data_IF_520499928480
#
_entry.id   IF_520499928480
#
_cell.length_a   1.000
_cell.length_b   1.000
_cell.length_c   1.000
_cell.angle_alpha   90.00
_cell.angle_beta   90.00
_cell.angle_gamma   90.00
#
_symmetry.space_group_name_H-M   'P 1'
#
loop_
_entity.id
_entity.type
_entity.pdbx_description
1 polymer ?
#
# COMPACT_ATOMS: atom_id res chain seq x y z
N UNK A 1 8.58 -10.31 -2.75
CA UNK A 1 7.84 -10.07 -3.27
C UNK A 1 7.19 -9.90 -4.42
N UNK A 2 8.29 -10.05 -5.97
CA UNK A 2 7.63 -10.96 -7.17
C UNK A 2 7.00 -12.16 -7.29
N UNK A 3 6.93 -12.88 -6.16
CA UNK A 3 5.65 -14.29 -5.86
C UNK A 3 4.88 -14.08 -5.79
N UNK A 4 4.31 -13.17 -5.04
CA UNK A 4 3.44 -12.43 -3.94
C UNK A 4 2.41 -12.20 -5.05
N UNK A 5 2.85 -10.92 -5.87
CA UNK A 5 2.07 -9.85 -6.30
C UNK A 5 1.51 -11.13 -7.68
N UNK A 6 2.16 -11.68 -8.03
CA UNK A 6 1.89 -12.94 -9.23
C UNK A 6 0.71 -13.89 -8.88
N UNK A 7 0.85 -14.11 -7.54
CA UNK A 7 -0.36 -15.02 -7.06
C UNK A 7 -1.26 -14.26 -6.24
N UNK A 8 -1.34 -12.79 -6.21
CA UNK A 8 -2.58 -12.22 -6.25
C UNK A 8 -2.94 -11.48 -7.02
N UNK A 9 -2.63 -11.67 -8.32
CA UNK A 9 -3.19 -11.08 -9.27
C UNK A 9 -3.85 -12.40 -10.31
N UNK A 10 -3.32 -13.58 -10.40
CA UNK A 10 -3.58 -14.63 -10.56
C UNK A 10 -5.07 -14.95 -10.15
N UNK A 11 -5.05 -14.69 -8.86
CA UNK A 11 -6.26 -14.67 -7.82
C UNK A 11 -7.40 -14.00 -8.18
N UNK A 12 -6.97 -12.31 -8.39
CA UNK A 12 -7.92 -11.28 -9.00
C UNK A 12 -8.64 -12.01 -10.43
N UNK A 13 -8.02 -12.30 -11.07
CA UNK A 13 -8.44 -12.88 -12.36
C UNK A 13 -9.30 -14.45 -12.10
N UNK A 14 -9.00 -14.96 -11.78
CA UNK A 14 -9.67 -16.26 -10.83
C UNK A 14 -11.12 -15.94 -10.18
N UNK A 15 -10.89 -14.60 -10.11
CA UNK A 15 -12.40 -14.13 -9.41
C UNK A 15 -12.36 -14.46 -7.85
N UNK A 16 -10.87 -15.07 -7.24
CA UNK A 16 -10.78 -15.03 -5.67
C UNK A 16 -10.42 -14.01 -4.99
N UNK A 17 -11.13 -12.71 -4.86
CA UNK A 17 -11.08 -12.06 -4.31
C UNK A 17 -10.54 -12.13 -2.62
N UNK A 18 -10.76 -12.77 -2.47
CA UNK A 18 -9.92 -12.96 -0.53
C UNK A 18 -8.70 -13.20 -1.09
N UNK A 19 -8.36 -13.87 -1.90
CA UNK A 19 -6.82 -14.17 -1.87
C UNK A 19 -6.13 -13.23 -2.59
N UNK A 20 -7.04 -12.28 -3.46
CA UNK A 20 -6.62 -11.43 -4.52
C UNK A 20 -6.09 -9.73 -3.39
N UNK A 21 -6.50 -9.78 -2.27
CA UNK A 21 -7.05 -8.85 -1.59
C UNK A 21 -5.93 -8.70 -0.19
N UNK A 22 -6.05 -9.67 0.03
CA UNK A 22 -5.07 -10.36 0.99
C UNK A 22 -3.61 -10.23 0.85
N UNK A 23 -3.57 -11.13 -0.42
CA UNK A 23 -1.73 -10.93 -1.21
C UNK A 23 -1.64 -9.36 -1.52
N UNK A 24 -1.87 -8.51 -2.00
CA UNK A 24 -1.76 -7.58 -2.61
C UNK A 24 -1.81 -6.28 -1.53
N UNK A 25 -2.61 -6.53 -1.21
CA UNK A 25 -2.73 -5.00 0.08
C UNK A 25 -0.78 -5.01 1.04
N UNK A 26 -0.62 -5.99 1.64
CA UNK A 26 0.50 -6.05 2.07
C UNK A 26 1.64 -5.38 1.06
N UNK A 27 1.97 -6.15 -0.50
CA UNK A 27 2.48 -5.76 -1.53
C UNK A 27 2.53 -4.61 -1.74
N UNK A 28 1.08 -3.75 -1.83
CA UNK A 28 0.79 -2.42 -1.83
C UNK A 28 1.91 -1.36 -1.10
N UNK A 29 1.63 -1.79 -0.14
CA UNK A 29 2.62 -1.49 1.32
C UNK A 29 4.04 -1.33 1.04
N UNK A 30 4.65 -2.57 0.88
CA UNK A 30 5.75 -2.90 0.61
C UNK A 30 6.49 -1.90 -0.38
N UNK A 31 5.74 -1.82 -1.82
CA UNK A 31 5.89 -1.09 -3.31
C UNK A 31 5.80 0.18 -2.82
N UNK A 32 5.21 1.04 -2.14
CA UNK A 32 4.84 2.08 -1.34
C UNK A 32 6.10 2.28 -0.79
N UNK A 33 6.69 1.68 -0.17
CA UNK A 33 8.26 1.71 0.92
C UNK A 33 9.11 1.64 -0.08
N UNK A 34 9.15 1.05 -0.98
CA UNK A 34 10.69 0.50 -1.81
C UNK A 34 10.44 1.72 -2.69
N UNK A 35 9.31 2.64 -2.82
CA UNK A 35 9.62 3.76 -3.87
C UNK A 35 10.45 4.51 -3.20
N UNK A 36 9.89 4.95 -1.73
CA UNK A 36 10.63 5.79 -1.14
C UNK A 36 11.66 6.08 -0.74
N UNK A 37 12.27 4.49 -0.61
CA UNK A 37 13.58 4.36 0.23
C UNK A 37 14.43 4.80 -0.98
N UNK A 38 13.85 4.48 -2.12
CA UNK A 38 14.82 4.33 -3.16
C UNK A 38 15.13 6.33 -3.69
N UNK A 39 13.83 7.09 -3.21
CA UNK A 39 14.08 8.60 -3.63
C UNK A 39 14.53 8.86 -2.09
N UNK A 40 15.43 8.16 -1.28
CA UNK A 40 16.02 8.67 -0.14
C UNK A 40 14.70 9.45 0.85
N UNK A 41 13.62 8.98 0.93
CA UNK A 41 12.88 9.09 1.88
C UNK A 41 12.42 8.19 3.20
N UNK A 42 13.01 8.75 4.12
CA UNK A 42 13.20 7.89 5.19
C UNK A 42 11.41 6.91 5.37
N UNK A 43 11.97 5.63 6.18
CA UNK A 43 10.43 4.78 6.11
C UNK A 43 10.72 4.50 7.74
N UNK A 44 11.96 4.81 8.31
CA UNK A 44 12.04 4.51 9.50
C UNK A 44 11.70 6.12 10.09
N UNK A 45 11.58 5.82 11.99
CA UNK A 45 11.65 7.02 12.77
C UNK A 45 12.35 6.56 13.91
N UNK A 46 13.08 7.89 14.40
CA UNK A 46 14.44 7.13 15.39
C UNK A 46 13.33 6.68 16.72
N UNK A 47 13.34 6.64 17.66
CA UNK A 47 12.66 5.70 18.45
C UNK A 47 13.08 7.07 19.87
N UNK A 48 12.55 6.80 20.92
CA UNK A 48 13.44 7.45 22.67
C UNK A 48 14.88 7.04 23.05
N UNK A 49 14.79 5.55 22.39
CA UNK A 49 16.32 5.39 22.78
C UNK A 49 17.21 5.65 21.74
N UNK A 50 18.46 5.88 21.98
CA UNK A 50 19.77 6.17 20.49
C UNK A 50 19.69 4.81 20.51
N UNK A 51 19.82 5.00 19.11
CA UNK A 51 19.95 3.55 17.93
C UNK A 51 18.82 2.58 18.30
N UNK A 52 17.34 2.99 18.36
CA UNK A 52 16.58 2.48 17.73
C UNK A 52 15.84 2.68 17.46
N UNK A 53 15.23 1.59 15.65
CA UNK A 53 14.49 2.64 15.08
C UNK A 53 13.47 1.94 14.82
N UNK A 54 12.44 2.37 15.04
CA UNK A 54 10.83 1.44 14.06
C UNK A 54 10.63 2.10 12.94
N UNK A 55 9.89 0.72 12.24
CA UNK A 55 9.50 1.58 10.82
C UNK A 55 8.05 2.42 11.27
N UNK A 56 7.90 3.55 10.14
CA UNK A 56 6.87 4.03 10.03
C UNK A 56 5.81 3.57 8.76
N UNK A 57 4.77 4.45 9.94
CA UNK A 57 3.08 3.51 9.48
C UNK A 57 3.10 4.06 8.00
N UNK A 58 2.50 3.37 7.62
CA UNK A 58 1.94 3.55 5.72
C UNK A 58 1.31 5.17 5.86
N UNK A 59 0.32 5.42 7.04
CA UNK A 59 -0.20 6.77 7.03
C UNK A 59 0.77 7.45 7.25
N UNK A 60 1.99 7.32 8.50
CA UNK A 60 2.62 8.27 8.29
C UNK A 60 3.83 9.21 7.28
N UNK A 61 4.18 7.67 6.39
CA UNK A 61 4.39 8.03 5.07
C UNK A 61 4.08 8.89 3.82
N UNK A 62 2.60 8.47 3.86
CA UNK A 62 1.53 8.77 2.88
C UNK A 62 1.54 10.45 3.79
N UNK A 63 1.44 10.96 4.92
CA UNK A 63 1.99 12.20 5.27
C UNK A 63 3.01 12.96 5.18
N UNK A 64 4.10 12.52 4.50
CA UNK A 64 5.10 13.21 4.49
C UNK A 64 4.99 13.95 3.15
N UNK A 65 5.85 15.27 3.49
CA UNK A 65 5.78 16.26 2.18
C UNK A 65 6.63 15.97 0.91
N UNK A 66 7.64 15.22 0.85
CA UNK A 66 8.58 14.68 -0.03
C UNK A 66 7.43 13.48 -0.21
N UNK A 67 7.40 12.95 -0.06
CA UNK A 67 6.34 11.23 0.07
C UNK A 67 5.02 12.39 -1.20
N UNK A 68 4.42 13.82 -0.71
CA UNK A 68 3.50 13.85 -1.51
C UNK A 68 3.96 14.23 -2.64
N UNK A 69 5.07 15.28 -2.53
CA UNK A 69 5.86 15.92 -3.86
C UNK A 69 5.96 14.38 -4.80
N UNK A 70 6.39 13.46 -4.43
CA UNK A 70 6.55 12.32 -5.37
C UNK A 70 5.40 11.61 -5.36
N UNK A 71 4.66 11.45 -4.82
CA UNK A 71 3.43 10.62 -5.39
C UNK A 71 2.38 11.62 -6.19
N UNK A 72 2.30 12.88 -5.62
CA UNK A 72 1.44 14.18 -6.23
C UNK A 72 0.45 14.25 -5.23
N UNK A 73 -0.23 15.02 -4.79
CA UNK A 73 -1.37 15.39 -3.69
C UNK A 73 -2.19 14.35 -3.87
N UNK A 74 -3.14 14.02 -5.02
CA UNK A 74 -3.87 13.48 -5.45
C UNK A 74 -3.57 11.79 -5.32
N UNK A 75 -2.63 11.58 -6.06
CA UNK A 75 -2.66 9.90 -5.35
C UNK A 75 -2.16 9.53 -3.92
N UNK A 76 -1.40 10.40 -3.33
CA UNK A 76 -1.05 10.59 -2.03
C UNK A 76 -2.45 10.54 -1.17
N UNK A 77 -3.71 11.23 -1.39
CA UNK A 77 -4.46 11.09 -0.98
C UNK A 77 -5.49 10.18 -1.18
N UNK A 78 -5.55 9.81 -2.28
CA UNK A 78 -6.56 8.89 -2.77
C UNK A 78 -5.99 7.17 -2.00
N UNK A 79 -4.71 7.19 -1.65
CA UNK A 79 -3.78 5.56 -1.16
C UNK A 79 -4.27 6.29 -0.05
N UNK A 80 -4.07 6.94 0.81
CA UNK A 80 -4.15 7.41 2.18
C UNK A 80 -6.04 6.87 1.79
N UNK A 81 -7.03 7.17 1.25
CA UNK A 81 -8.22 7.37 2.06
C UNK A 81 -8.49 5.80 1.65
N UNK A 82 -8.12 5.06 0.87
CA UNK A 82 -8.08 3.56 0.18
C UNK A 82 -7.63 2.35 1.12
N UNK A 83 -6.34 2.98 2.08
CA UNK A 83 -5.54 1.99 2.46
C UNK A 83 -5.63 2.18 4.35
N UNK A 84 -5.51 3.69 4.38
CA UNK A 84 -5.05 3.85 6.05
C UNK A 84 -5.97 4.79 7.02
N UNK A 85 -6.94 5.47 5.67
CA UNK A 85 -7.67 6.55 6.47
C UNK A 85 -9.25 5.87 7.24
N UNK A 86 -9.28 6.09 8.39
CA UNK A 86 -10.60 4.83 9.06
C UNK A 86 -11.80 6.36 8.66
N UNK A 87 -11.49 7.23 7.98
CA UNK A 87 -12.95 7.92 7.21
C UNK A 87 -13.17 7.54 5.84
N UNK A 88 -12.45 6.96 5.44
CA UNK A 88 -12.36 6.30 3.61
C UNK A 88 -12.56 4.47 4.41
N UNK A 89 -12.45 3.68 3.37
CA UNK A 89 -12.06 2.53 2.93
C UNK A 89 -10.80 1.69 4.39
N UNK A 90 -10.00 1.98 4.60
CA UNK A 90 -8.89 1.69 5.58
C UNK A 90 -8.54 0.29 5.44
N UNK A 91 -8.53 -0.02 3.82
CA UNK A 91 -8.24 -1.05 3.43
C UNK A 91 -7.37 -2.35 4.09
N UNK A 92 -6.65 -1.40 4.39
CA UNK A 92 -5.01 -2.06 4.90
C UNK A 92 -4.88 -2.30 6.07
N UNK A 93 -5.90 -1.74 7.14
CA UNK A 93 -5.78 -1.62 8.86
C UNK A 93 -6.93 -2.87 8.74
N UNK A 94 -8.40 -2.62 8.38
CA UNK A 94 -9.35 -3.58 8.39
C UNK A 94 -8.87 -5.09 7.79
N UNK A 95 -8.43 -5.26 6.81
CA UNK A 95 -8.07 -6.84 6.41
C UNK A 95 -6.68 -7.04 7.41
N UNK A 96 -5.95 -6.56 7.84
CA UNK A 96 -4.50 -6.83 8.37
C UNK A 96 -4.95 -7.26 10.01
N UNK A 97 -6.25 -6.27 10.52
CA UNK A 97 -6.62 -6.92 11.86
C UNK A 97 -8.11 -7.63 11.16
N UNK A 98 -8.04 -8.26 10.43
CA UNK A 98 -9.39 -9.66 10.51
C UNK A 98 -10.44 -9.13 10.96
N UNK A 99 -10.55 -7.25 10.52
CA UNK A 99 -12.14 -6.59 10.75
C UNK A 99 -12.68 -6.62 9.48
N UNK A 100 -12.45 -6.91 8.58
CA UNK A 100 -13.01 -7.04 6.64
C UNK A 100 -14.17 -8.24 7.13
N UNK A 101 -15.72 -7.66 6.66
CA UNK A 101 -16.54 -8.36 6.71
C UNK A 101 -16.37 -9.57 5.14
N UNK A 102 -16.60 -10.72 5.19
CA UNK A 102 -16.65 -11.27 3.99
C UNK A 102 -17.23 -10.50 2.41
N UNK A 103 -18.45 -9.76 3.17
CA UNK A 103 -19.10 -8.91 1.91
C UNK A 103 -18.20 -8.53 1.16
N UNK A 104 -17.51 -7.62 1.95
CA UNK A 104 -16.33 -6.68 1.21
C UNK A 104 -15.18 -7.45 0.49
N UNK A 105 -14.85 -8.45 0.29
CA UNK A 105 -14.01 -9.30 -0.46
C UNK A 105 -14.88 -9.68 -1.71
N UNK A 106 -14.58 -8.33 -2.49
CA UNK A 106 -15.87 -7.82 -3.95
C UNK A 106 -15.39 -7.44 -5.11
N UNK A 107 -15.81 -7.75 -5.85
CA UNK A 107 -14.79 -7.27 -7.31
C UNK A 107 -14.79 -5.84 -7.46
N UNK A 108 -15.21 -4.59 -6.60
CA UNK A 108 -15.44 -3.37 -6.38
C UNK A 108 -14.38 -3.13 -5.55
N UNK A 109 -13.97 -3.92 -4.56
CA UNK A 109 -12.54 -3.95 -3.61
C UNK A 109 -11.21 -4.54 -4.33
N UNK A 110 -11.72 -5.28 -5.06
CA UNK A 110 -10.36 -5.79 -5.63
C UNK A 110 -10.13 -5.44 -6.44
N UNK A 111 -10.83 -4.47 -7.54
CA UNK A 111 -10.63 -3.63 -8.83
C UNK A 111 -10.02 -2.32 -7.89
N UNK A 112 -10.30 -1.40 -7.12
CA UNK A 112 -9.49 -0.86 -6.25
C UNK A 112 -8.09 -0.85 -6.05
N UNK A 113 -7.86 -2.35 -5.29
CA UNK A 113 -6.30 -2.67 -4.98
C UNK A 113 -5.64 -2.65 -6.56
N UNK A 114 -6.30 -3.42 -7.30
CA UNK A 114 -5.99 -2.99 -8.85
C UNK A 114 -5.23 -2.30 -9.06
N UNK A 115 -6.13 -1.16 -9.34
CA UNK A 115 -6.11 0.15 -9.66
C UNK A 115 -4.78 0.67 -8.68
N UNK A 116 -4.78 0.76 -8.01
CA UNK A 116 -3.76 1.07 -6.62
C UNK A 116 -2.18 0.65 -7.14
N UNK A 117 -2.15 -0.74 -7.82
CA UNK A 117 -1.14 -1.37 -7.93
C UNK A 117 -0.73 -0.70 -9.38
N UNK A 118 -1.49 -0.88 -10.38
CA UNK A 118 -1.36 0.05 -11.50
C UNK A 118 -0.77 1.63 -11.42
N UNK A 119 -1.32 2.47 -10.80
CA UNK A 119 -0.29 3.88 -10.13
C UNK A 119 0.86 3.78 -9.92
N UNK A 120 1.10 2.81 -8.90
CA UNK A 120 2.38 2.21 -8.56
C UNK A 120 3.39 1.82 -9.52
N UNK A 121 2.57 1.11 -10.38
CA UNK A 121 3.48 0.88 -12.32
C UNK A 121 3.66 1.80 -12.65
N UNK A 122 3.59 3.49 -12.44
CA UNK A 122 4.07 4.62 -12.96
C UNK A 122 5.80 4.86 -13.06
N UNK A 123 5.76 4.35 -11.67
CA UNK A 123 6.92 5.13 -11.01
C UNK A 123 8.21 3.86 -10.89
N UNK A 124 7.90 3.36 -12.56
CA UNK A 124 9.33 2.27 -13.21
C UNK A 124 10.47 3.15 -12.73
N UNK A 125 11.47 2.39 -12.04
CA UNK A 125 13.00 2.84 -12.11
C UNK A 125 13.45 3.18 -13.42
N UNK A 126 14.24 4.43 -14.02
CA UNK A 126 14.71 4.62 -14.71
C UNK A 126 16.42 3.52 -14.12
N UNK A 127 16.33 2.29 -14.56
CA UNK A 127 18.17 1.54 -14.63
C UNK A 127 18.61 2.60 -15.28
N UNK A 128 19.78 3.53 -14.48
CA UNK A 128 21.23 3.52 -14.84
C UNK A 128 21.90 2.55 -14.85
#
# INVERSE_FOLDING_TARGET
FLCDIKRGLEAYFAQDYIVAIHLLIPQIEASIRSLLERENIPTLKSCKSPNEFQQRTLDDMLRDSKAIELLTPNLAAYFRILLTDNRGWNLRNEVCHGLTEISQFDPMTANRIIHALLCLGRFRGQTN
#
